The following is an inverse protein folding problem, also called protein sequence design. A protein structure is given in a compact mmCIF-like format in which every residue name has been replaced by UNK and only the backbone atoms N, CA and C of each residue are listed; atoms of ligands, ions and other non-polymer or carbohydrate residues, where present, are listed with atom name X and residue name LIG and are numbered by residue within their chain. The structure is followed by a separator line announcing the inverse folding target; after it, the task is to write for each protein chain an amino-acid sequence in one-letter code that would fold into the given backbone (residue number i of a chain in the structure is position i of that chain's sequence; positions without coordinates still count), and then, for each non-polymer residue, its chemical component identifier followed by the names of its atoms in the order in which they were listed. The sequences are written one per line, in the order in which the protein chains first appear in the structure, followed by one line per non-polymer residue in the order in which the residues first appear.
data_IF_019921944495
#
_entry.id   IF_019921944495
#
_cell.length_a   1.000
_cell.length_b   1.000
_cell.length_c   1.000
_cell.angle_alpha   90.00
_cell.angle_beta   90.00
_cell.angle_gamma   90.00
#
_symmetry.space_group_name_H-M   'P 1'
#
loop_
_entity.id
_entity.type
_entity.pdbx_description
1 polymer ?
#
# COMPACT_ATOMS: atom_id res chain seq x y z
N UNK A 1 -8.10 16.55 -15.67
CA UNK A 1 -6.56 15.67 -15.37
C UNK A 1 -6.52 14.83 -15.28
N UNK A 2 -6.11 13.86 -15.87
CA UNK A 2 -6.21 12.78 -16.96
C UNK A 2 -6.99 11.39 -15.53
N UNK A 3 -8.00 11.13 -16.39
CA UNK A 3 -8.96 10.20 -15.72
C UNK A 3 -8.47 8.79 -16.13
N UNK A 4 -7.93 8.11 -14.83
CA UNK A 4 -7.27 6.63 -15.04
C UNK A 4 -8.69 5.43 -15.78
N UNK A 5 -8.75 5.68 -16.75
CA UNK A 5 -10.06 4.73 -17.68
C UNK A 5 -9.78 3.18 -16.92
N UNK A 6 -10.07 2.38 -16.30
CA UNK A 6 -10.19 1.38 -15.38
C UNK A 6 -11.58 1.03 -16.49
N UNK A 7 -11.21 0.36 -17.91
CA UNK A 7 -12.28 -0.30 -18.81
C UNK A 7 -12.51 -1.43 -17.95
N UNK A 8 -13.55 -1.86 -17.84
CA UNK A 8 -14.38 -3.23 -17.92
C UNK A 8 -13.68 -4.65 -17.80
N UNK A 9 -13.24 -4.64 -16.50
CA UNK A 9 -13.02 -5.40 -16.00
C UNK A 9 -11.87 -5.03 -14.22
N UNK A 10 -13.15 -4.81 -13.29
CA UNK A 10 -12.70 -4.62 -11.94
C UNK A 10 -11.10 -5.65 -11.43
N UNK A 11 -9.70 -5.28 -11.79
CA UNK A 11 -9.02 -5.71 -11.20
C UNK A 11 -9.05 -5.52 -9.83
N UNK A 12 -8.64 -6.77 -8.66
CA UNK A 12 -8.94 -6.48 -7.70
C UNK A 12 -7.75 -6.65 -7.24
N UNK A 13 -7.89 -5.36 -6.74
CA UNK A 13 -6.57 -4.67 -6.06
C UNK A 13 -6.15 -4.39 -4.64
N UNK A 14 -5.45 -5.25 -3.64
CA UNK A 14 -5.35 -4.90 -2.29
C UNK A 14 -4.37 -4.29 -1.23
N UNK A 15 -4.57 -3.27 -1.05
CA UNK A 15 -3.27 -2.52 -0.17
C UNK A 15 -3.62 -2.70 1.22
N UNK A 16 -2.33 -3.01 1.52
CA UNK A 16 -1.79 -3.02 2.70
C UNK A 16 -0.79 -2.27 3.26
N UNK A 17 -0.92 -1.42 4.12
CA UNK A 17 -0.49 -0.25 5.07
C UNK A 17 0.11 -0.52 6.45
N UNK A 18 1.50 -0.01 6.43
CA UNK A 18 2.15 0.00 7.88
C UNK A 18 1.40 1.12 8.35
N UNK A 19 0.93 0.68 9.78
CA UNK A 19 0.21 1.57 10.54
C UNK A 19 0.74 1.67 12.02
N UNK A 20 2.33 1.69 12.12
CA UNK A 20 3.70 1.84 13.23
C UNK A 20 3.25 3.51 13.62
N UNK A 21 3.95 2.56 14.73
CA UNK A 21 3.98 4.51 16.10
C UNK A 21 4.66 5.31 15.12
N UNK A 22 5.44 5.45 14.17
CA UNK A 22 6.16 6.24 13.85
C UNK A 22 5.67 7.27 12.41
N UNK A 23 6.38 8.59 12.53
CA UNK A 23 5.44 9.61 11.32
C UNK A 23 5.14 8.96 9.86
N UNK A 24 6.41 7.48 9.53
CA UNK A 24 6.64 7.00 8.08
C UNK A 24 5.55 5.95 8.11
N UNK A 25 4.79 5.13 9.53
CA UNK A 25 3.45 4.52 9.51
C UNK A 25 2.61 5.52 9.42
N UNK A 26 2.42 6.62 10.15
CA UNK A 26 1.12 7.19 9.71
C UNK A 26 0.99 7.62 8.17
N UNK A 27 2.35 8.20 7.73
CA UNK A 27 2.15 8.79 6.20
C UNK A 27 0.89 7.46 5.21
N UNK A 28 2.75 6.04 5.93
CA UNK A 28 1.53 4.55 4.87
C UNK A 28 0.38 4.40 4.64
N UNK A 29 -0.25 4.97 6.20
CA UNK A 29 -1.35 4.72 6.47
C UNK A 29 -2.70 5.67 6.12
N UNK A 30 -2.22 6.97 5.79
CA UNK A 30 -3.07 7.81 5.43
C UNK A 30 -2.76 8.23 3.49
N UNK A 31 -1.62 7.32 3.12
CA UNK A 31 -1.35 7.15 1.41
C UNK A 31 -2.77 6.55 1.07
N UNK A 32 -2.45 4.64 2.13
CA UNK A 32 -3.48 4.01 1.43
C UNK A 32 -4.99 4.45 1.19
N UNK A 33 -5.07 4.80 2.45
CA UNK A 33 -6.75 5.40 2.90
C UNK A 33 -7.18 6.72 1.59
N UNK A 34 -5.96 7.28 1.45
CA UNK A 34 -6.37 8.39 -0.09
C UNK A 34 -6.23 7.11 -1.34
N UNK A 35 -5.96 6.46 -1.77
CA UNK A 35 -5.67 5.52 -2.83
C UNK A 35 -7.21 4.63 -2.78
N UNK A 36 -7.26 4.66 -1.68
CA UNK A 36 -9.13 3.84 -1.61
C UNK A 36 -10.50 4.43 -1.78
N UNK A 37 -9.74 5.97 -1.18
CA UNK A 37 -11.04 6.89 -1.48
C UNK A 37 -10.92 7.46 -3.44
N UNK A 38 -9.97 7.09 -3.80
CA UNK A 38 -9.88 7.06 -5.37
C UNK A 38 -9.99 6.35 -6.38
N UNK A 39 -10.74 5.11 -5.37
CA UNK A 39 -10.95 3.80 -6.20
C UNK A 39 -9.66 2.69 -6.73
N UNK A 40 -8.82 3.22 -6.60
CA UNK A 40 -7.26 2.88 -6.71
C UNK A 40 -7.22 1.08 -6.44
N UNK A 41 -7.72 0.43 -5.35
CA UNK A 41 -8.19 -0.66 -5.01
C UNK A 41 -8.71 -0.94 -3.06
N UNK A 42 -9.00 -2.00 -2.57
CA UNK A 42 -9.59 -2.03 -1.19
C UNK A 42 -8.48 -2.07 -0.28
N UNK A 43 -8.70 -1.13 0.41
CA UNK A 43 -7.82 -1.47 1.88
C UNK A 43 -8.16 -3.08 2.26
N UNK A 44 -6.95 -3.60 3.45
CA UNK A 44 -6.92 -5.00 4.04
C UNK A 44 -5.97 -5.15 4.73
N UNK A 45 -6.18 -5.44 5.99
CA UNK A 45 -5.38 -5.55 7.00
C UNK A 45 -4.17 -6.40 7.39
N UNK A 46 -3.11 -5.66 6.88
CA UNK A 46 -1.49 -6.04 7.40
C UNK A 46 -1.47 -7.20 8.36
N UNK A 47 -2.14 -6.79 9.50
CA UNK A 47 -1.60 -7.11 10.79
C UNK A 47 -2.93 -9.07 10.54
N UNK A 48 -3.74 -8.53 10.32
CA UNK A 48 -4.43 -9.94 10.00
C UNK A 48 -3.49 -11.01 8.64
N UNK A 49 -2.57 -10.48 8.05
CA UNK A 49 -1.53 -11.44 7.00
C UNK A 49 -0.19 -11.71 8.46
N UNK A 50 0.15 -11.01 8.93
CA UNK A 50 0.92 -11.16 9.73
C UNK A 50 0.32 -12.44 10.92
N UNK A 51 -0.82 -12.35 11.55
CA UNK A 51 -1.26 -13.42 12.23
C UNK A 51 -1.19 -14.70 11.52
N UNK A 52 -1.12 -14.79 10.39
CA UNK A 52 -1.57 -15.96 9.53
C UNK A 52 -3.17 -16.30 9.49
N UNK A 53 -3.85 -15.35 9.37
CA UNK A 53 -5.36 -15.57 9.31
C UNK A 53 -5.84 -15.76 7.64
N UNK A 54 -6.19 -17.46 7.81
CA UNK A 54 -6.40 -17.98 6.16
C UNK A 54 -7.14 -17.09 5.18
N UNK A 55 -8.50 -16.62 5.81
CA UNK A 55 -9.53 -16.15 5.12
C UNK A 55 -8.33 -14.53 4.60
N UNK A 56 -7.72 -14.11 5.00
CA UNK A 56 -6.80 -12.81 4.78
C UNK A 56 -5.72 -13.41 3.20
N UNK A 57 -5.24 -14.60 3.98
CA UNK A 57 -3.98 -15.40 2.78
C UNK A 57 -5.12 -15.45 1.61
N UNK A 58 -6.00 -16.34 1.86
CA UNK A 58 -6.61 -16.50 0.22
C UNK A 58 -7.43 -15.70 -0.54
N UNK A 59 -7.79 -13.98 0.10
CA UNK A 59 -8.59 -13.11 -0.53
C UNK A 59 -6.85 -12.34 -0.84
N UNK A 60 -5.73 -12.31 -0.53
CA UNK A 60 -4.42 -12.04 -1.06
C UNK A 60 -3.70 -12.71 -2.36
N UNK A 61 -4.05 -14.36 -2.13
CA UNK A 61 -4.03 -15.34 -3.34
C UNK A 61 -4.82 -15.09 -4.63
N UNK A 62 -5.97 -14.47 -3.84
CA UNK A 62 -6.77 -14.33 -5.32
C UNK A 62 -6.90 -13.00 -5.77
N UNK A 63 -6.20 -12.23 -5.12
CA UNK A 63 -6.06 -11.03 -5.92
C UNK A 63 -5.15 -11.11 -7.10
N UNK A 64 -5.94 -9.69 -8.20
CA UNK A 64 -4.65 -9.56 -9.06
C UNK A 64 -3.42 -8.52 -9.06
N UNK A 65 -3.80 -7.95 -7.73
CA UNK A 65 -2.56 -7.19 -7.27
C UNK A 65 -2.59 -7.00 -5.89
N UNK A 66 -1.11 -7.43 -4.73
CA UNK A 66 -1.13 -6.99 -3.79
C UNK A 66 -0.59 -5.73 -3.54
N UNK A 67 -0.23 -4.86 -2.73
CA UNK A 67 -0.09 -3.21 -3.17
C UNK A 67 0.35 -2.93 -1.15
N UNK A 68 2.01 -3.60 -1.06
CA UNK A 68 2.53 -3.20 0.39
C UNK A 68 3.27 -1.93 0.59
N UNK A 69 2.34 -1.56 1.66
CA UNK A 69 3.06 0.31 1.09
C UNK A 69 3.59 0.17 2.88
N UNK A 70 5.04 -0.02 2.92
CA UNK A 70 5.80 0.00 4.51
C UNK A 70 6.11 1.22 4.49
N UNK A 71 6.01 1.50 6.00
CA UNK A 71 6.52 2.62 6.82
C UNK A 71 7.53 2.79 7.14
N UNK A 72 8.90 1.75 6.64
CA UNK A 72 10.56 1.85 6.93
C UNK A 72 11.36 1.01 6.74
N UNK A 73 12.26 0.79 6.47
CA UNK A 73 13.31 -0.36 5.61
C UNK A 73 13.35 -1.39 5.93
N UNK A 74 12.58 -1.75 7.67
CA UNK A 74 12.77 -2.90 8.27
C UNK A 74 11.70 -3.90 7.57
N UNK A 75 10.60 -3.39 6.41
CA UNK A 75 9.71 -3.57 5.55
C UNK A 75 8.73 -4.88 6.19
N UNK A 76 8.38 -4.80 7.63
CA UNK A 76 7.56 -5.69 8.13
C UNK A 76 6.65 -6.46 6.78
N UNK A 77 5.74 -5.54 6.36
CA UNK A 77 4.67 -6.11 5.18
C UNK A 77 5.18 -6.74 4.09
N UNK A 78 6.53 -6.04 3.36
CA UNK A 78 7.13 -7.07 2.59
C UNK A 78 7.31 -8.90 3.35
N UNK A 79 7.94 -8.84 4.56
CA UNK A 79 8.43 -9.66 4.75
C UNK A 79 7.87 -10.84 4.90
N UNK A 80 6.35 -10.07 5.48
CA UNK A 80 4.80 -10.99 5.75
C UNK A 80 4.51 -11.74 4.40
N UNK A 81 4.69 -11.32 3.29
CA UNK A 81 4.19 -11.66 2.35
C UNK A 81 5.30 -12.51 1.65
N UNK A 82 6.49 -12.10 1.52
CA UNK A 82 7.39 -13.18 1.37
C UNK A 82 7.63 -14.40 2.57
N UNK A 83 7.11 -14.43 3.41
CA UNK A 83 7.18 -15.39 4.41
C UNK A 83 6.24 -16.59 3.53
N UNK A 84 4.87 -15.55 3.62
CA UNK A 84 3.43 -16.09 2.95
C UNK A 84 3.49 -16.84 0.83
N UNK A 85 4.60 -16.36 1.03
CA UNK A 85 4.85 -16.86 -0.86
C UNK A 85 3.97 -15.97 -1.88
N UNK A 86 3.39 -15.16 -1.36
CA UNK A 86 2.69 -14.38 -2.23
C UNK A 86 2.91 -13.22 -2.81
N UNK A 87 2.33 -13.04 -4.11
CA UNK A 87 3.25 -11.44 -4.82
C UNK A 87 2.70 -10.66 -4.79
N UNK A 88 3.31 -9.31 -4.60
CA UNK A 88 3.22 -8.20 -4.27
C UNK A 88 3.73 -7.32 -4.91
N UNK A 89 3.30 -5.63 -5.35
CA UNK A 89 4.10 -4.71 -5.12
C UNK A 89 4.80 -3.72 -4.30
N UNK A 90 5.61 -3.79 -3.59
CA UNK A 90 6.42 -3.15 -2.67
C UNK A 90 6.80 -1.32 -2.35
N UNK A 91 6.47 -0.86 -1.74
CA UNK A 91 6.54 0.20 -1.83
C UNK A 91 7.05 0.96 -0.12
N UNK A 92 7.96 1.65 0.14
CA UNK A 92 8.56 2.46 1.68
C UNK A 92 8.29 4.26 1.24
N UNK A 93 7.49 4.34 2.33
CA UNK A 93 7.27 5.87 2.73
C UNK A 93 8.88 6.73 2.68
N UNK A 94 9.72 6.11 3.12
CA UNK A 94 11.23 6.42 3.20
C UNK A 94 11.95 6.95 1.89
N UNK A 95 11.56 6.08 0.68
CA UNK A 95 11.57 5.98 -0.48
C UNK A 95 11.85 7.78 -1.17
N UNK A 96 10.43 8.32 -0.55
CA UNK A 96 9.93 9.11 -1.11
C UNK A 96 10.60 10.55 -0.35
N UNK A 97 11.44 10.53 0.16
CA UNK A 97 11.90 11.48 1.22
C UNK A 97 11.65 11.80 2.36
N UNK A 98 10.83 11.02 2.94
CA UNK A 98 10.35 11.18 4.26
C UNK A 98 11.34 10.66 5.53
N UNK A 99 11.69 11.46 5.76
CA UNK A 99 12.79 11.13 7.11
C UNK A 99 12.11 10.29 8.62
N UNK A 100 12.44 9.64 9.43
CA UNK A 100 11.47 8.90 11.02
C UNK A 100 11.94 9.93 11.71
N UNK A 101 10.71 10.36 12.14
CA UNK A 101 10.46 11.55 13.12
C UNK A 101 11.13 12.85 12.69
N UNK A 102 11.06 13.20 11.31
CA UNK A 102 11.71 14.67 11.02
C UNK A 102 10.82 15.48 10.17
N UNK A 103 10.38 14.53 8.88
CA UNK A 103 9.36 15.29 8.13
C UNK A 103 7.95 14.93 9.16
N UNK A 104 7.73 16.06 8.72
CA UNK A 104 6.35 16.37 9.14
C UNK A 104 5.14 15.94 8.10
N UNK A 105 4.28 15.20 8.17
CA UNK A 105 3.02 14.77 7.58
C UNK A 105 1.93 15.77 7.03
N UNK A 106 1.84 16.36 5.94
CA UNK A 106 1.04 17.48 5.20
C UNK A 106 0.16 16.53 4.17
N UNK A 107 -0.64 17.40 3.74
CA UNK A 107 -1.32 16.98 2.90
C UNK A 107 -0.50 16.39 1.45
N UNK A 108 0.09 17.70 1.41
CA UNK A 108 0.76 17.86 0.71
C UNK A 108 1.58 16.38 0.30
N UNK A 109 2.28 16.08 0.98
CA UNK A 109 3.36 14.63 0.90
C UNK A 109 2.58 13.56 1.26
N UNK A 110 1.08 13.75 1.97
CA UNK A 110 0.53 12.40 1.47
C UNK A 110 0.05 12.56 -0.23
N UNK A 111 -0.10 13.74 -0.67
CA UNK A 111 -1.00 13.32 -2.08
C UNK A 111 0.39 13.35 -2.90
N UNK A 112 1.61 13.69 -2.58
CA UNK A 112 2.59 13.05 -3.28
C UNK A 112 3.05 11.93 -3.82
N UNK A 113 3.21 11.67 -2.72
CA UNK A 113 2.98 9.42 -2.01
C UNK A 113 2.39 9.08 -2.98
N UNK A 114 0.65 9.46 -2.64
CA UNK A 114 -0.41 8.65 -2.84
C UNK A 114 -0.35 8.43 -4.86
N UNK A 115 -0.09 10.02 -5.91
CA UNK A 115 0.36 9.96 -7.13
C UNK A 115 1.47 9.14 -7.90
N UNK A 116 2.21 9.37 -6.70
CA UNK A 116 3.73 7.59 -7.17
C UNK A 116 3.41 6.77 -7.49
N UNK A 117 2.31 6.25 -6.09
CA UNK A 117 1.87 4.72 -6.06
C UNK A 117 0.81 4.64 -7.17
N UNK A 118 -0.01 5.43 -6.90
CA UNK A 118 -1.34 5.71 -8.33
C UNK A 118 -0.47 5.19 -9.37
N UNK A 119 0.00 5.95 -9.62
CA UNK A 119 0.99 5.67 -11.63
C UNK A 119 1.44 4.36 -11.39
N UNK A 120 2.35 4.05 -10.51
CA UNK A 120 2.56 2.34 -10.58
C UNK A 120 1.18 1.82 -10.43
N UNK A 121 0.01 2.26 -10.21
CA UNK A 121 -1.15 0.86 -9.78
C UNK A 121 -1.42 1.01 -11.29
N UNK A 122 -1.97 1.83 -12.25
CA UNK A 122 -2.65 2.41 -13.27
C UNK A 122 -2.07 1.69 -14.37
N UNK A 123 -0.29 1.90 -14.45
CA UNK A 123 0.53 1.61 -15.59
C UNK A 123 0.84 -0.06 -15.78
N UNK A 124 0.84 -0.57 -14.53
CA UNK A 124 0.96 -1.67 -14.32
C UNK A 124 0.53 -2.98 -15.17
N UNK A 125 0.09 -2.91 -16.71
CA UNK A 125 -0.48 -3.76 -17.01
C UNK A 125 0.48 -5.28 -17.81
#
# INVERSE_FOLDING_TARGET
MAGCNCGSGEKTNLIYACSGAANTGLLADQVARALMKDNAGDMTCLAAMGAGLSGFIASAEGADSNIVIDGCPVACGKQIFEKLGLKYRHFITTDFGVQKNKTAITGEVIEDVKNAIREVICNGG
#
